data_IF_485494708800
#
_entry.id   IF_485494708800
#
_cell.length_a   1.000
_cell.length_b   1.000
_cell.length_c   1.000
_cell.angle_alpha   90.00
_cell.angle_beta   90.00
_cell.angle_gamma   90.00
#
_symmetry.space_group_name_H-M   'P 1'
#
loop_
_entity.id
_entity.type
_entity.pdbx_description
1 polymer ?
#
# COMPACT_ATOMS: atom_id res chain seq x y z
N UNK A 1 8.60 29.26 2.38
CA UNK A 1 7.51 28.95 2.43
C UNK A 1 7.83 27.04 2.29
N UNK A 2 7.87 26.30 3.61
CA UNK A 2 8.50 25.15 3.15
C UNK A 2 7.52 24.02 1.79
N UNK A 3 8.41 23.83 1.11
CA UNK A 3 7.98 22.70 0.23
C UNK A 3 7.90 21.57 1.09
N UNK A 4 6.67 20.95 2.09
CA UNK A 4 6.72 19.95 2.90
C UNK A 4 6.49 18.81 1.92
N UNK A 5 8.53 18.72 1.78
CA UNK A 5 9.08 17.01 1.63
C UNK A 5 7.62 15.87 2.19
N UNK A 6 7.47 15.31 1.47
CA UNK A 6 6.74 13.93 1.54
C UNK A 6 7.75 13.37 2.63
N UNK A 7 8.86 13.34 2.47
CA UNK A 7 9.59 12.58 4.03
C UNK A 7 9.36 12.82 5.06
N UNK A 8 9.40 11.53 5.40
CA UNK A 8 9.42 11.71 7.07
C UNK A 8 11.03 10.64 7.67
N UNK A 9 11.86 11.50 8.39
CA UNK A 9 12.46 10.89 9.24
C UNK A 9 12.00 10.31 10.40
N UNK A 10 10.80 9.81 10.76
CA UNK A 10 10.32 8.93 11.41
C UNK A 10 9.04 8.79 11.12
N UNK A 11 8.34 7.88 10.38
CA UNK A 11 7.51 7.18 9.70
C UNK A 11 6.40 6.48 10.59
N UNK A 12 7.03 5.96 11.58
CA UNK A 12 6.14 5.09 12.76
C UNK A 12 5.91 6.23 13.11
N UNK A 13 6.43 7.31 13.98
CA UNK A 13 5.75 8.42 15.01
C UNK A 13 4.66 9.12 14.05
N UNK A 14 5.27 9.51 12.92
CA UNK A 14 4.08 10.14 12.25
C UNK A 14 2.75 9.65 11.84
N UNK A 15 2.47 8.49 12.12
CA UNK A 15 1.54 7.56 11.46
C UNK A 15 0.65 7.09 13.03
N UNK A 16 1.44 7.08 13.67
CA UNK A 16 1.02 7.12 15.26
C UNK A 16 0.19 8.51 16.09
N UNK A 17 0.66 9.52 15.05
CA UNK A 17 0.38 10.99 15.26
C UNK A 17 -1.13 11.07 14.74
N UNK A 18 -1.20 10.08 13.59
CA UNK A 18 -2.59 10.01 12.79
C UNK A 18 -3.61 8.99 13.16
N UNK A 19 -3.30 7.97 14.00
CA UNK A 19 -3.47 7.09 14.35
C UNK A 19 -4.35 7.60 15.57
N UNK A 20 -3.57 8.49 16.21
CA UNK A 20 -4.35 9.02 17.48
C UNK A 20 -5.51 9.85 17.21
N UNK A 21 -5.31 10.61 16.73
CA UNK A 21 -6.74 11.78 16.22
C UNK A 21 -7.39 11.39 15.54
N UNK A 22 -7.07 10.22 14.33
CA UNK A 22 -8.29 9.36 13.73
C UNK A 22 -9.23 8.39 14.23
N UNK A 23 -8.48 7.59 14.66
CA UNK A 23 -8.79 6.08 15.53
C UNK A 23 -9.40 6.19 16.47
N UNK A 24 -10.70 5.64 16.54
CA UNK A 24 -11.07 5.44 17.81
C UNK A 24 -11.77 4.49 18.89
N UNK A 25 -11.49 3.05 17.98
CA UNK A 25 -11.41 2.09 18.46
C UNK A 25 -10.09 0.99 17.52
N UNK A 26 -9.37 -0.45 17.68
CA UNK A 26 -8.79 -1.02 17.12
C UNK A 26 -7.54 -0.39 16.88
N UNK A 27 -7.02 0.42 17.72
CA UNK A 27 -5.69 1.26 17.52
C UNK A 27 -4.82 0.34 17.52
N UNK A 28 -4.58 -1.13 17.98
CA UNK A 28 -3.63 -1.76 18.27
C UNK A 28 -3.90 -2.66 16.40
N UNK A 29 -4.37 -2.31 15.47
CA UNK A 29 -4.01 -2.64 14.31
C UNK A 29 -3.30 -1.97 13.92
N UNK A 30 -2.49 -0.47 14.79
CA UNK A 30 -1.30 0.28 13.73
C UNK A 30 -0.11 -0.92 14.63
N UNK A 31 -0.08 -1.53 15.41
CA UNK A 31 1.16 -2.94 15.99
C UNK A 31 1.41 -3.39 14.70
N UNK A 32 0.39 -4.09 13.84
CA UNK A 32 0.87 -4.74 13.01
C UNK A 32 0.75 -4.50 11.75
N UNK A 33 0.79 -2.94 11.80
CA UNK A 33 1.13 -2.17 10.45
C UNK A 33 2.51 -1.56 10.78
N UNK A 34 3.24 -1.34 11.91
CA UNK A 34 4.27 -0.64 12.32
C UNK A 34 5.43 -1.64 12.75
N UNK A 35 5.11 -3.15 12.22
CA UNK A 35 5.64 -4.21 12.66
C UNK A 35 6.33 -4.32 11.00
N UNK A 36 4.81 -4.31 10.09
CA UNK A 36 5.32 -4.43 8.82
C UNK A 36 5.97 -3.59 7.76
N UNK A 37 5.71 -2.27 7.61
CA UNK A 37 6.90 -1.39 7.99
C UNK A 37 7.91 -1.20 7.67
N UNK A 38 8.30 -1.39 9.41
CA UNK A 38 9.90 -1.81 10.22
C UNK A 38 10.47 -3.17 9.34
N UNK A 39 9.84 -4.65 9.10
CA UNK A 39 10.27 -5.63 8.75
C UNK A 39 10.52 -5.43 6.92
N UNK A 40 9.99 -4.62 6.36
CA UNK A 40 10.25 -4.51 5.04
C UNK A 40 11.71 -3.16 4.57
N UNK A 41 12.43 -2.81 5.63
CA UNK A 41 13.59 -1.59 5.99
C UNK A 41 14.69 -2.97 5.27
N UNK A 42 14.24 -4.61 5.71
CA UNK A 42 15.60 -5.09 5.38
C UNK A 42 15.34 -5.66 4.15
N UNK A 43 14.09 -5.25 2.70
CA UNK A 43 13.93 -5.80 1.66
C UNK A 43 14.83 -4.54 0.96
N UNK A 44 15.62 -5.88 -0.12
CA UNK A 44 16.23 -5.13 -0.93
C UNK A 44 15.37 -4.72 -2.37
N UNK A 45 14.07 -5.07 -2.34
CA UNK A 45 13.06 -4.55 -3.80
C UNK A 45 12.40 -3.72 -3.14
N UNK A 46 12.17 -2.45 -4.02
CA UNK A 46 11.62 -1.49 -3.76
C UNK A 46 9.93 -1.77 -3.57
N UNK A 47 10.04 -2.60 -4.45
CA UNK A 47 8.09 -3.60 -4.74
C UNK A 47 7.83 -4.09 -3.34
N UNK A 48 8.69 -4.24 -2.51
CA UNK A 48 8.20 -4.54 -1.03
C UNK A 48 8.17 -3.79 -0.19
N UNK A 49 8.69 -2.72 -0.50
CA UNK A 49 9.11 -1.51 0.28
C UNK A 49 7.82 -0.15 0.05
N UNK A 50 6.96 -0.40 -0.52
CA UNK A 50 5.95 0.49 -0.99
C UNK A 50 4.49 0.05 -0.70
N UNK A 51 4.01 1.03 -0.26
CA UNK A 51 2.59 0.06 0.78
C UNK A 51 1.76 1.36 0.60
N UNK A 52 0.27 0.43 0.57
CA UNK A 52 -0.87 1.55 0.73
C UNK A 52 -1.55 1.73 2.33
N UNK A 53 -1.76 2.29 2.73
CA UNK A 53 -2.20 2.77 4.18
C UNK A 53 -3.06 3.45 4.48
N UNK A 54 -4.54 2.66 4.84
CA UNK A 54 -5.67 3.50 5.06
C UNK A 54 -5.54 3.63 6.83
N UNK A 55 -5.99 4.82 7.64
CA UNK A 55 -6.27 5.09 8.60
C UNK A 55 -7.79 5.09 8.78
N UNK A 56 -8.94 4.67 9.42
CA UNK A 56 -10.36 4.82 9.97
C UNK A 56 -10.27 4.69 10.94
N UNK A 57 -11.76 5.06 11.33
CA UNK A 57 -12.37 5.33 12.93
C UNK A 57 -12.49 3.70 13.57
N UNK A 58 -12.51 3.01 12.87
CA UNK A 58 -12.63 1.70 13.14
C UNK A 58 -11.21 0.71 12.68
N UNK A 59 -9.86 1.02 13.30
CA UNK A 59 -8.53 0.44 12.82
C UNK A 59 -7.44 1.10 11.83
N UNK A 60 -6.65 0.00 11.28
CA UNK A 60 -6.22 0.76 10.44
C UNK A 60 -5.55 -0.63 8.68
N UNK A 61 -5.02 -0.34 8.26
CA UNK A 61 -4.47 -0.92 7.27
C UNK A 61 -3.53 -1.03 6.45
N UNK A 62 -2.52 -1.61 6.09
CA UNK A 62 -1.15 -1.52 5.27
C UNK A 62 -1.37 -2.72 4.43
N UNK A 63 -0.71 -2.34 3.33
CA UNK A 63 -1.13 -3.55 2.31
C UNK A 63 -0.15 -2.92 1.38
N UNK A 64 0.34 -4.07 0.91
CA UNK A 64 1.70 -4.00 -0.45
C UNK A 64 0.78 -3.13 -1.99
N UNK A 65 2.00 -1.72 -2.03
CA UNK A 65 1.39 -1.34 -2.97
C UNK A 65 0.84 -1.90 -4.71
N UNK A 66 1.89 -2.52 -4.98
CA UNK A 66 1.76 -3.40 -6.53
C UNK A 66 0.77 -4.41 -5.96
N UNK A 67 0.25 -5.36 -5.28
CA UNK A 67 -1.02 -5.99 -4.60
C UNK A 67 -2.42 -5.45 -5.46
N UNK A 68 -2.14 -4.06 -4.47
CA UNK A 68 -3.74 -3.17 -4.76
C UNK A 68 -4.11 -3.50 -5.97
N UNK A 69 -3.08 -3.77 -7.01
CA UNK A 69 -3.58 -3.13 -8.48
C UNK A 69 -3.72 -5.29 -9.23
N UNK A 70 -3.73 -6.19 -8.47
CA UNK A 70 -3.81 -7.29 -8.61
C UNK A 70 -5.21 -7.46 -8.05
N UNK A 71 -6.03 -8.13 -9.21
CA UNK A 71 -7.41 -8.42 -8.51
C UNK A 71 -7.57 -9.92 -8.04
N UNK A 72 -8.31 -9.81 -6.67
CA UNK A 72 -8.99 -10.94 -6.24
C UNK A 72 -7.57 -10.97 -5.07
N UNK A 73 -6.31 -10.59 -5.08
CA UNK A 73 -5.59 -10.67 -3.72
C UNK A 73 -6.03 -9.97 -2.77
N UNK A 74 -5.50 -10.49 -1.68
CA UNK A 74 -6.09 -9.77 -0.54
C UNK A 74 -6.18 -8.51 -0.31
N UNK A 75 -4.71 -7.96 -0.71
CA UNK A 75 -4.51 -6.35 -0.49
C UNK A 75 -5.30 -5.74 -1.44
N UNK A 76 -6.01 -6.29 -2.77
CA UNK A 76 -6.80 -5.72 -4.02
C UNK A 76 -8.15 -5.84 -2.83
N UNK A 77 -8.40 -6.54 -2.35
CA UNK A 77 -10.17 -6.79 -1.43
C UNK A 77 -9.93 -6.10 -0.61
N UNK A 78 -8.74 -5.82 0.25
CA UNK A 78 -8.94 -5.11 2.01
C UNK A 78 -9.33 -3.43 1.21
N UNK A 79 -8.36 -3.15 0.39
CA UNK A 79 -8.12 -1.53 0.08
C UNK A 79 -9.72 -1.19 -0.71
N UNK A 80 -10.16 -2.03 -1.42
CA UNK A 80 -11.41 -1.75 -2.43
C UNK A 80 -12.87 -1.77 -1.31
N UNK A 81 -12.78 -2.52 -0.28
CA UNK A 81 -13.90 -3.11 0.72
C UNK A 81 -14.61 -1.73 0.88
N UNK A 82 -14.13 -0.57 1.36
CA UNK A 82 -14.59 0.39 1.68
C UNK A 82 -14.99 1.85 0.48
N UNK A 83 -14.82 0.90 -0.94
CA UNK A 83 -15.40 2.06 -1.67
C UNK A 83 -16.66 2.67 -2.10
N UNK A 84 -17.41 2.20 -1.30
CA UNK A 84 -18.73 2.29 -0.90
C UNK A 84 -18.88 3.43 0.54
N UNK A 85 -18.16 3.44 0.98
CA UNK A 85 -18.03 4.18 2.67
C UNK A 85 -16.50 4.62 2.90
N UNK A 86 -15.93 6.12 1.90
CA UNK A 86 -14.75 6.50 1.75
C UNK A 86 -14.37 7.68 2.89
N UNK A 87 -15.89 8.04 3.24
CA UNK A 87 -16.21 9.08 4.22
C UNK A 87 -14.97 8.97 5.87
N UNK A 88 -14.09 9.85 6.13
CA UNK A 88 -13.47 9.70 6.91
C UNK A 88 -12.36 8.65 7.19
N UNK A 89 -11.97 8.03 5.86
CA UNK A 89 -10.48 7.48 5.66
C UNK A 89 -9.32 8.19 5.08
N UNK A 90 -8.64 8.40 6.26
CA UNK A 90 -7.53 9.22 5.88
C UNK A 90 -6.34 8.48 5.05
N UNK A 91 -6.06 8.32 3.71
CA UNK A 91 -5.36 7.08 2.69
C UNK A 91 -3.53 7.93 2.63
N UNK A 92 -2.49 6.81 3.26
CA UNK A 92 -1.54 7.04 1.80
C UNK A 92 -0.88 6.40 1.35
N UNK A 93 -0.02 6.52 0.75
CA UNK A 93 1.02 5.66 0.05
C UNK A 93 2.39 6.03 0.93
N UNK A 94 2.81 5.16 1.63
CA UNK A 94 4.14 5.02 2.24
C UNK A 94 5.26 4.54 1.64
N UNK A 95 6.28 4.71 1.70
CA UNK A 95 8.02 4.10 0.48
C UNK A 95 8.75 3.90 1.57
N UNK A 96 9.12 3.01 1.82
CA UNK A 96 10.39 2.41 3.38
C UNK A 96 11.54 3.26 2.40
N UNK A 97 12.67 4.13 2.42
CA UNK A 97 13.91 4.12 1.98
C UNK A 97 14.98 3.79 3.45
N UNK A 98 14.25 3.03 4.16
CA UNK A 98 15.47 1.98 5.07
C UNK A 98 15.57 2.98 6.97
N UNK A 99 16.09 2.74 7.63
CA UNK A 99 16.79 2.80 9.48
C UNK A 99 17.54 3.63 9.25
N UNK A 100 17.63 5.17 9.66
CA UNK A 100 18.38 6.04 9.98
C UNK A 100 18.28 6.84 11.34
N UNK A 101 19.62 6.53 12.00
CA UNK A 101 19.71 6.68 13.83
C UNK A 101 18.24 5.81 14.27
N UNK A 102 18.17 4.64 13.99
CA UNK A 102 16.93 3.71 14.66
C UNK A 102 15.58 3.66 14.40
N UNK A 103 15.65 4.98 13.75
CA UNK A 103 14.16 4.80 13.29
C UNK A 103 13.92 4.84 11.17
N UNK A 104 12.58 4.46 11.24
CA UNK A 104 12.41 4.00 9.86
C UNK A 104 11.83 5.42 9.07
N UNK A 105 12.56 5.71 7.62
CA UNK A 105 12.67 7.10 7.35
C UNK A 105 12.32 6.20 5.58
N UNK A 106 11.23 7.20 4.91
CA UNK A 106 11.04 7.53 3.80
C UNK A 106 9.90 8.33 3.75
N UNK A 107 9.16 8.15 2.67
CA UNK A 107 8.08 8.99 2.26
C UNK A 107 6.61 8.61 2.70
N UNK A 108 6.12 9.59 2.92
CA UNK A 108 4.62 9.50 3.33
C UNK A 108 3.49 9.95 2.61
N UNK A 109 2.66 9.72 1.81
CA UNK A 109 2.19 10.68 0.64
C UNK A 109 0.53 10.55 0.64
N UNK A 110 0.09 11.72 1.09
CA UNK A 110 -1.05 11.58 0.97
C UNK A 110 -2.24 11.27 -0.38
N UNK A 111 -2.97 10.79 -0.14
CA UNK A 111 -3.77 10.26 -1.00
C UNK A 111 -5.44 10.34 -0.97
N UNK A 112 -6.17 10.92 -2.01
CA UNK A 112 -7.23 11.07 -2.24
C UNK A 112 -8.46 9.70 -2.31
N UNK A 113 -8.47 8.87 -1.24
CA UNK A 113 -9.10 7.35 -1.17
C UNK A 113 -10.56 7.25 -2.47
N UNK A 114 -11.42 8.34 -2.03
CA UNK A 114 -12.80 7.84 -2.50
C UNK A 114 -11.66 8.62 -4.35
N UNK A 115 -11.29 8.99 -4.74
CA UNK A 115 -10.94 9.01 -6.40
C UNK A 115 -10.21 7.65 -6.39
N UNK A 116 -9.06 7.43 -5.96
CA UNK A 116 -8.22 6.33 -6.20
C UNK A 116 -8.65 4.88 -5.63
N UNK A 117 -9.78 4.38 -4.99
CA UNK A 117 -10.19 3.59 -4.78
C UNK A 117 -11.26 2.96 -6.21
N UNK A 118 -11.86 4.03 -6.97
CA UNK A 118 -12.36 4.03 -8.30
C UNK A 118 -11.30 3.73 -9.33
N UNK A 119 -10.37 3.90 -9.35
CA UNK A 119 -9.28 3.92 -10.22
C UNK A 119 -8.60 2.45 -10.22
N UNK A 120 -8.27 2.35 -8.76
CA UNK A 120 -7.70 0.41 -8.48
C UNK A 120 -8.97 -0.28 -8.91
N UNK A 121 -10.12 0.02 -9.10
CA UNK A 121 -11.25 -1.03 -9.34
C UNK A 121 -11.19 -1.00 -10.73
N UNK A 122 -11.15 -0.53 -11.50
CA UNK A 122 -11.03 -0.01 -13.17
C UNK A 122 -9.92 -0.45 -13.27
N UNK A 123 -8.81 -0.32 -13.04
CA UNK A 123 -7.24 -0.81 -13.72
C UNK A 123 -6.49 -2.47 -12.97
N UNK A 124 -7.02 -2.93 -12.21
CA UNK A 124 -6.66 -3.83 -11.42
C UNK A 124 -6.39 -4.73 -12.35
N UNK A 125 -5.52 -6.09 -12.30
CA UNK A 125 -4.88 -7.06 -13.44
C UNK A 125 -5.47 -8.02 -12.67
N UNK A 126 -5.59 -9.14 -13.38
CA UNK A 126 -6.27 -10.29 -13.08
C UNK A 126 -4.29 -10.73 -12.77
N UNK A 127 -4.56 -11.98 -11.49
CA UNK A 127 -3.07 -12.77 -11.09
C UNK A 127 -2.92 -14.10 -12.37
N UNK A 128 -2.16 -14.12 -12.91
CA UNK A 128 -1.98 -15.28 -13.81
C UNK A 128 -1.00 -15.93 -13.37
N UNK A 129 0.00 -15.83 -12.71
CA UNK A 129 0.85 -16.78 -12.28
C UNK A 129 1.24 -16.58 -10.40
N UNK A 130 1.43 -17.62 -9.78
CA UNK A 130 1.72 -17.74 -8.84
C UNK A 130 3.50 -17.47 -8.47
N UNK A 131 4.16 -17.09 -7.34
CA UNK A 131 5.87 -17.57 -7.37
C UNK A 131 5.98 -17.33 -5.89
N UNK A 132 6.52 -18.32 -6.00
CA UNK A 132 6.53 -18.31 -4.42
C UNK A 132 8.14 -19.59 -4.02
N UNK A 133 9.09 -19.57 -2.68
CA UNK A 133 9.92 -20.57 -2.25
C UNK A 133 8.89 -21.64 -1.59
N UNK A 134 9.27 -22.55 -1.44
CA UNK A 134 8.39 -24.01 -0.57
C UNK A 134 9.79 -24.52 0.44
N UNK A 135 9.19 -25.57 1.06
CA UNK A 135 9.80 -25.55 2.31
C UNK A 135 11.56 -26.17 2.44
N UNK A 136 12.04 -26.32 1.02
CA UNK A 136 13.49 -26.83 0.59
C UNK A 136 14.52 -25.28 -0.07
N UNK A 137 13.69 -24.40 0.17
CA UNK A 137 14.50 -22.89 -0.21
C UNK A 137 14.16 -23.17 -2.19
N UNK A 138 13.41 -23.74 -2.62
CA UNK A 138 13.28 -24.09 -3.83
C UNK A 138 12.52 -23.01 -4.86
N UNK A 139 12.91 -22.76 -5.69
CA UNK A 139 11.65 -21.20 -6.43
C UNK A 139 10.99 -22.27 -6.95
N UNK A 140 9.43 -21.89 -7.37
CA UNK A 140 8.32 -22.57 -7.75
C UNK A 140 7.61 -21.82 -8.21
N UNK A 141 7.30 -21.82 -9.63
CA UNK A 141 6.18 -21.17 -10.40
C UNK A 141 4.89 -21.88 -11.07
N UNK A 142 3.87 -21.31 -10.52
CA UNK A 142 2.17 -21.90 -10.89
C UNK A 142 1.33 -20.75 -11.54
N UNK A 143 0.37 -22.02 -11.90
CA UNK A 143 -0.67 -20.76 -12.58
C UNK A 143 -1.58 -21.15 -11.26
N UNK A 144 -2.11 -19.31 -11.12
CA UNK A 144 -2.36 -18.70 -10.34
C UNK A 144 -3.79 -20.13 -10.15
N UNK A 145 -4.81 -20.37 -10.74
CA UNK A 145 -5.53 -21.21 -10.76
C UNK A 145 -5.51 -22.27 -10.46
N UNK A 146 -3.89 -23.12 -10.93
CA UNK A 146 -3.67 -24.15 -10.55
C UNK A 146 -3.67 -24.23 -9.07
N UNK A 147 -2.78 -23.40 -8.39
CA UNK A 147 -2.44 -23.36 -7.50
C UNK A 147 -3.08 -22.76 -6.23
N UNK A 148 -4.67 -22.15 -6.43
CA UNK A 148 -5.42 -22.39 -5.43
C UNK A 148 -6.69 -23.11 -5.40
N UNK A 149 -6.48 -24.05 -6.72
CA UNK A 149 -7.17 -24.90 -6.68
C UNK A 149 -6.52 -26.68 -5.90
N UNK A 150 -5.31 -26.33 -5.56
CA UNK A 150 -4.32 -27.34 -5.15
C UNK A 150 -4.32 -27.96 -3.33
N UNK A 151 -4.84 -28.80 -2.74
CA UNK A 151 -4.69 -29.50 -1.86
C UNK A 151 -3.62 -29.15 -1.01
N UNK A 152 -2.87 -28.49 -1.60
CA UNK A 152 -1.47 -27.64 -0.84
C UNK A 152 -1.58 -27.28 0.48
N UNK A 153 -1.66 -27.62 1.58
CA UNK A 153 -1.76 -26.87 2.91
C UNK A 153 -1.01 -25.34 2.63
N UNK A 154 -2.00 -24.14 2.72
CA UNK A 154 -1.17 -23.12 3.35
C UNK A 154 -0.25 -23.29 4.91
N UNK A 155 0.48 -24.39 4.97
CA UNK A 155 0.91 -24.45 6.42
C UNK A 155 2.68 -23.88 5.88
N UNK A 156 3.74 -23.90 6.78
CA UNK A 156 4.60 -23.08 7.43
C UNK A 156 5.78 -23.49 6.31
N UNK A 157 5.09 -24.02 5.19
CA UNK A 157 6.66 -24.32 4.11
C UNK A 157 6.25 -23.61 3.04
N UNK A 158 5.31 -22.64 2.69
CA UNK A 158 5.89 -21.30 1.96
C UNK A 158 5.50 -20.05 2.18
N UNK A 159 7.00 -19.26 1.26
CA UNK A 159 7.23 -18.14 1.47
C UNK A 159 7.53 -17.54 0.87
N UNK A 160 7.96 -16.16 0.84
CA UNK A 160 7.88 -15.02 -0.40
C UNK A 160 7.14 -14.93 -1.66
N UNK A 161 5.68 -15.47 -1.15
CA UNK A 161 4.57 -15.09 -2.38
C UNK A 161 4.58 -14.25 -3.08
N UNK A 162 4.64 -14.23 -4.27
CA UNK A 162 4.31 -13.28 -5.12
C UNK A 162 3.10 -13.25 -6.46
N UNK A 163 2.79 -12.55 -6.51
CA UNK A 163 1.71 -12.33 -7.39
C UNK A 163 2.44 -11.83 -8.70
N UNK A 164 1.68 -12.28 -9.59
CA UNK A 164 2.10 -12.10 -10.95
C UNK A 164 1.16 -11.81 -12.10
N UNK A 165 1.09 -11.30 -12.72
CA UNK A 165 -0.30 -10.70 -13.76
C UNK A 165 0.32 -11.53 -15.53
N UNK A 166 -0.30 -11.48 -16.09
CA UNK A 166 0.26 -11.33 -17.80
C UNK A 166 1.37 -10.68 -18.30
N UNK A 167 1.24 -9.47 -17.77
CA UNK A 167 2.00 -8.32 -18.10
C UNK A 167 2.35 -7.33 -16.56
N UNK A 168 3.92 -7.94 -16.57
CA UNK A 168 4.50 -7.15 -15.46
C UNK A 168 4.66 -5.74 -16.12
N UNK A 169 5.09 -5.07 -17.62
CA UNK A 169 5.14 -3.77 -17.79
C UNK A 169 3.70 -3.17 -17.84
N UNK A 170 2.41 -3.44 -17.73
CA UNK A 170 1.15 -3.10 -17.90
C UNK A 170 0.63 -3.08 -16.20
N UNK A 171 1.00 -3.49 -15.64
CA UNK A 171 1.24 -3.48 -14.06
C UNK A 171 2.00 -2.22 -13.75
N UNK A 172 3.58 -1.82 -13.99
CA UNK A 172 3.96 -0.87 -13.78
C UNK A 172 3.74 0.18 -14.46
N UNK A 173 3.31 0.02 -15.70
CA UNK A 173 2.62 1.44 -16.38
C UNK A 173 1.41 1.84 -15.32
N UNK A 174 0.55 1.12 -15.07
CA UNK A 174 -0.50 1.49 -13.81
C UNK A 174 0.13 2.40 -12.21
N UNK A 175 1.11 1.42 -11.96
CA UNK A 175 1.97 2.00 -10.75
C UNK A 175 2.28 3.73 -10.87
N UNK A 176 2.90 3.56 -12.25
CA UNK A 176 3.09 4.52 -12.92
C UNK A 176 2.65 6.03 -13.11
N UNK A 177 0.95 5.75 -13.29
CA UNK A 177 -0.14 6.67 -13.87
C UNK A 177 -0.49 7.01 -12.63
N UNK A 178 -0.88 6.10 -11.40
CA UNK A 178 -1.13 6.62 -10.02
C UNK A 178 0.03 7.65 -8.87
N UNK A 179 0.96 7.13 -9.50
CA UNK A 179 2.53 7.75 -8.78
C UNK A 179 2.31 9.68 -9.13
N UNK A 180 1.81 9.42 -10.82
CA UNK A 180 1.90 10.78 -11.41
C UNK A 180 0.48 11.28 -10.93
N UNK A 181 -0.66 10.86 -10.80
CA UNK A 181 -1.67 11.46 -10.33
C UNK A 181 -1.72 11.97 -8.60
N UNK A 182 -0.86 11.78 -7.86
CA UNK A 182 -0.27 11.64 -6.74
C UNK A 182 0.19 12.80 -6.52
N UNK A 183 0.90 12.95 -7.93
CA UNK A 183 1.89 14.92 -7.52
C UNK A 183 0.65 16.04 -8.39
N UNK A 184 -0.38 15.35 -8.92
CA UNK A 184 -1.16 16.32 -9.67
C UNK A 184 -2.12 17.04 -8.86
N UNK A 185 -2.85 16.18 -7.56
CA UNK A 185 -3.74 16.31 -6.22
C UNK A 185 -3.24 17.52 -5.99
N UNK A 186 -1.85 17.38 -5.61
CA UNK A 186 -0.65 18.61 -5.14
C UNK A 186 -0.92 19.82 -5.59
N UNK A 187 -0.73 19.70 -7.18
CA UNK A 187 -0.42 20.89 -7.54
C UNK A 187 -2.25 21.79 -8.07
N UNK A 188 -2.86 21.22 -7.83
CA UNK A 188 -4.22 21.79 -7.72
C UNK A 188 -5.26 22.09 -6.31
N UNK A 189 -4.53 22.05 -5.53
CA UNK A 189 -4.70 22.35 -4.04
C UNK A 189 -4.41 23.52 -3.97
N UNK A 190 -2.88 23.81 -4.91
CA UNK A 190 -2.18 25.46 -4.86
C UNK A 190 -3.36 26.54 -5.36
N UNK A 191 -3.84 26.25 -6.24
CA UNK A 191 -4.90 26.88 -7.22
C UNK A 191 -5.94 27.48 -6.38
N UNK A 192 -6.56 27.23 -5.17
CA UNK A 192 -7.75 27.34 -4.77
C UNK A 192 -8.06 28.58 -3.07
N UNK A 193 -6.60 28.73 -3.26
CA UNK A 193 -6.83 29.92 -2.37
C UNK A 193 -6.49 31.07 -2.72
N UNK A 194 -7.42 32.12 -3.77
CA UNK A 194 -7.59 33.04 -3.55
C UNK A 194 -8.48 33.94 -2.56
N UNK A 195 -8.02 35.32 -2.23
CA UNK A 195 -8.25 35.39 -0.85
C UNK A 195 -9.93 36.53 -1.26
N UNK A 196 -10.76 36.31 0.22
CA UNK A 196 -11.56 36.79 0.09
C UNK A 196 -11.95 38.46 -0.56
N UNK A 197 -12.54 38.92 -1.67
CA UNK A 197 -12.57 40.25 -1.92
C UNK A 197 -13.83 41.23 -0.70
N UNK A 198 -13.04 42.10 -0.67
CA UNK A 198 -13.34 43.78 0.16
C UNK A 198 -14.69 43.94 0.71
#
# INVERSE_FOLDING_TARGET
>A
MAQRNNYQPDILSHLAEIVQKNTRAYTTDFDFDAKRLWDSAQETDMERRSFLWMCRLLGTWCVLEREVFLDDTNANCIWTHYADCPDGILAYRIVIEGIRDGKLTGRVIPIDYAKQVQRVIKSALPVAKIQYRDKDDSFCENSYHAFMNSSMPYDEAIHDIRYVPESEAELQHILMLEHRMEQKTKCSCRAKSTAPQR
#
